data_IF_662041254453
#
_entry.id   IF_662041254453
#
_cell.length_a   1.000
_cell.length_b   1.000
_cell.length_c   1.000
_cell.angle_alpha   90.00
_cell.angle_beta   90.00
_cell.angle_gamma   90.00
#
_symmetry.space_group_name_H-M   'P 1'
#
loop_
_entity.id
_entity.type
_entity.pdbx_description
1 polymer ?
#
# COMPACT_ATOMS: atom_id res chain seq x y z
N UNK A 1 -18.38 -26.03 17.77
CA UNK A 1 -18.08 -24.70 16.96
C UNK A 1 -19.09 -23.80 17.42
N UNK A 2 -18.36 -22.97 17.84
CA UNK A 2 -18.13 -21.50 18.76
C UNK A 2 -19.33 -20.58 17.78
N UNK A 3 -20.28 -19.90 18.16
CA UNK A 3 -21.33 -19.13 17.26
C UNK A 3 -20.26 -18.18 16.81
N UNK A 4 -18.89 -17.65 17.22
CA UNK A 4 -17.93 -17.05 16.93
C UNK A 4 -17.27 -17.26 15.13
N UNK A 5 -16.85 -18.68 15.50
CA UNK A 5 -16.68 -19.89 14.71
C UNK A 5 -17.45 -19.54 12.92
N UNK A 6 -18.72 -19.75 13.62
CA UNK A 6 -19.67 -19.69 12.48
C UNK A 6 -20.28 -18.42 11.61
N UNK A 7 -19.97 -17.40 12.69
CA UNK A 7 -20.30 -15.30 12.44
C UNK A 7 -18.69 -15.30 11.37
N UNK A 8 -17.39 -15.95 11.86
CA UNK A 8 -16.34 -15.68 10.68
C UNK A 8 -16.27 -16.58 9.17
N UNK A 9 -17.33 -17.62 9.48
CA UNK A 9 -17.53 -18.38 8.05
C UNK A 9 -17.92 -17.92 6.99
N UNK A 10 -19.14 -17.62 8.10
CA UNK A 10 -20.53 -16.99 6.80
C UNK A 10 -19.99 -15.72 5.96
N UNK A 11 -18.87 -14.78 7.09
CA UNK A 11 -18.31 -13.32 6.16
C UNK A 11 -17.54 -13.96 5.39
N UNK A 12 -16.51 -15.25 5.66
CA UNK A 12 -15.76 -15.41 4.54
C UNK A 12 -15.90 -16.13 2.93
N UNK A 13 -17.51 -16.77 3.48
CA UNK A 13 -18.47 -16.91 2.19
C UNK A 13 -19.11 -15.97 1.22
N UNK A 14 -19.16 -14.91 1.72
CA UNK A 14 -19.65 -14.01 1.48
C UNK A 14 -18.60 -12.63 0.80
N UNK A 15 -17.57 -12.74 1.10
CA UNK A 15 -16.75 -12.04 0.46
C UNK A 15 -16.34 -12.23 -1.49
N UNK A 16 -16.54 -10.56 -2.01
CA UNK A 16 -16.52 -10.93 -3.64
C UNK A 16 -15.44 -11.26 -3.83
N UNK A 17 -15.50 -12.62 -5.03
CA UNK A 17 -14.49 -12.90 -5.96
C UNK A 17 -13.35 -11.94 -6.23
N UNK A 18 -13.36 -10.91 -6.62
CA UNK A 18 -12.46 -9.59 -6.46
C UNK A 18 -11.84 -9.33 -5.42
N UNK A 19 -12.19 -10.22 -3.92
CA UNK A 19 -11.24 -9.47 -2.34
C UNK A 19 -10.49 -11.26 -3.03
N UNK A 20 -10.68 -12.34 -3.41
CA UNK A 20 -9.53 -13.42 -3.48
C UNK A 20 -8.67 -12.93 -4.78
N UNK A 21 -9.24 -12.84 -6.00
CA UNK A 21 -8.38 -12.22 -7.03
C UNK A 21 -7.25 -11.05 -6.76
N UNK A 22 -8.09 -10.18 -6.03
CA UNK A 22 -7.05 -8.26 -5.74
C UNK A 22 -5.47 -9.30 -3.86
N UNK A 23 -6.44 -10.27 -3.58
CA UNK A 23 -5.34 -10.68 -2.72
C UNK A 23 -4.29 -11.70 -3.21
N UNK A 24 -4.69 -12.98 -4.15
CA UNK A 24 -3.48 -13.37 -4.64
C UNK A 24 -2.60 -12.65 -6.03
N UNK A 25 -3.51 -11.56 -6.49
CA UNK A 25 -2.41 -10.88 -6.98
C UNK A 25 -1.29 -10.47 -5.93
N UNK A 26 -2.11 -9.56 -4.95
CA UNK A 26 -1.24 -8.64 -4.21
C UNK A 26 0.12 -9.74 -3.35
N UNK A 27 -0.08 -11.10 -3.31
CA UNK A 27 0.33 -11.93 -2.55
C UNK A 27 1.62 -12.47 -3.63
N UNK A 28 0.99 -13.08 -4.96
CA UNK A 28 2.00 -12.55 -6.44
C UNK A 28 3.39 -11.78 -6.19
N UNK A 29 2.87 -10.40 -6.36
CA UNK A 29 3.68 -9.23 -6.92
C UNK A 29 4.80 -9.57 -5.03
N UNK A 30 3.84 -9.89 -4.06
CA UNK A 30 5.04 -9.65 -2.80
C UNK A 30 6.23 -11.09 -3.46
N UNK A 31 5.23 -11.86 -3.57
CA UNK A 31 6.27 -13.10 -3.81
C UNK A 31 7.32 -12.49 -4.80
N UNK A 32 7.17 -12.08 -5.95
CA UNK A 32 8.11 -11.51 -7.29
C UNK A 32 9.11 -10.69 -6.28
N UNK A 33 8.99 -9.96 -5.70
CA UNK A 33 9.66 -8.65 -5.19
C UNK A 33 10.75 -9.01 -4.00
N UNK A 34 10.30 -10.30 -3.19
CA UNK A 34 10.93 -10.78 -2.00
C UNK A 34 12.08 -11.70 -2.91
N UNK A 35 11.72 -12.61 -4.13
CA UNK A 35 12.56 -13.19 -4.86
C UNK A 35 13.68 -12.44 -5.35
N UNK A 36 13.00 -10.86 -5.96
CA UNK A 36 14.40 -10.20 -6.75
C UNK A 36 15.61 -9.61 -6.02
N UNK A 37 14.71 -9.37 -4.37
CA UNK A 37 15.05 -8.77 -3.32
C UNK A 37 16.27 -9.27 -3.02
N UNK A 38 15.78 -11.06 -2.85
CA UNK A 38 16.60 -11.90 -2.64
C UNK A 38 18.08 -12.15 -3.62
N UNK A 39 17.85 -11.96 -4.70
CA UNK A 39 18.97 -12.26 -5.92
C UNK A 39 19.59 -10.62 -5.63
N UNK A 40 18.58 -9.84 -5.29
CA UNK A 40 20.25 -8.48 -5.45
C UNK A 40 20.97 -8.38 -4.00
N UNK A 41 20.48 -9.10 -3.07
CA UNK A 41 21.09 -9.28 -2.05
C UNK A 41 22.32 -10.35 -2.36
N UNK A 42 22.32 -10.83 -3.53
CA UNK A 42 24.05 -11.52 -3.40
C UNK A 42 24.97 -10.63 -4.26
N UNK A 43 24.05 -9.99 -5.28
CA UNK A 43 24.76 -9.11 -6.13
C UNK A 43 25.49 -7.81 -5.30
N UNK A 44 25.28 -6.93 -4.52
CA UNK A 44 25.21 -6.44 -3.03
C UNK A 44 24.55 -5.43 -2.59
N UNK A 45 25.16 -5.46 -1.02
CA UNK A 45 24.39 -4.58 0.36
C UNK A 45 23.68 -3.16 -0.74
N UNK A 46 24.39 -2.48 -1.22
CA UNK A 46 23.86 -1.11 -2.05
C UNK A 46 22.64 -1.34 -2.92
N UNK A 47 22.62 -2.04 -3.98
CA UNK A 47 22.00 -2.24 -4.74
C UNK A 47 20.56 -3.04 -4.29
N UNK A 48 20.76 -4.01 -3.08
CA UNK A 48 19.59 -4.26 -2.04
C UNK A 48 18.88 -2.23 -1.66
N UNK A 49 19.89 -2.01 -1.09
CA UNK A 49 19.27 -0.77 -0.37
C UNK A 49 18.40 0.08 -1.38
N UNK A 50 19.14 0.23 -2.41
CA UNK A 50 18.59 1.41 -3.39
C UNK A 50 17.17 0.35 -4.10
N UNK A 51 17.43 -0.74 -4.06
CA UNK A 51 16.13 -1.33 -4.86
C UNK A 51 15.10 -1.14 -3.22
N UNK A 52 15.33 -1.45 -2.14
CA UNK A 52 14.12 -1.77 -1.01
C UNK A 52 13.71 0.25 -0.60
N UNK A 53 14.94 0.70 -1.31
CA UNK A 53 14.21 2.33 -1.13
C UNK A 53 13.28 2.85 -2.27
N UNK A 54 13.72 2.48 -3.25
CA UNK A 54 12.98 2.83 -4.50
C UNK A 54 11.27 2.00 -4.22
N UNK A 55 11.29 1.18 -3.56
CA UNK A 55 9.71 0.38 -3.55
C UNK A 55 8.74 0.85 -2.41
N UNK A 56 9.54 1.49 -1.30
CA UNK A 56 9.31 1.92 -0.59
C UNK A 56 8.91 3.61 -1.11
N UNK A 57 9.23 3.86 -1.34
CA UNK A 57 8.90 5.59 -2.05
C UNK A 57 8.35 5.29 -2.91
N UNK A 58 7.69 4.69 -4.15
CA UNK A 58 6.86 4.46 -4.95
C UNK A 58 5.47 4.30 -3.49
N UNK A 59 5.45 3.02 -2.62
CA UNK A 59 4.57 2.78 -2.02
C UNK A 59 4.31 4.07 -1.24
N UNK A 60 5.41 4.54 -0.49
CA UNK A 60 4.86 5.82 0.31
C UNK A 60 4.48 7.07 -0.30
N UNK A 61 4.93 7.32 -1.86
CA UNK A 61 4.26 7.94 -2.47
C UNK A 61 3.26 8.22 -2.66
N UNK A 62 2.39 6.92 -3.20
CA UNK A 62 0.80 6.56 -3.25
C UNK A 62 0.04 6.42 -1.95
N UNK A 63 0.94 6.09 -0.88
CA UNK A 63 -0.02 6.60 0.13
C UNK A 63 -0.03 8.43 0.46
N UNK A 64 0.84 8.76 0.76
CA UNK A 64 0.74 10.49 0.96
C UNK A 64 0.12 11.16 0.04
N UNK A 65 0.07 10.68 -1.53
CA UNK A 65 -0.96 11.34 -2.64
C UNK A 65 -2.16 11.23 -2.67
N UNK A 66 -2.41 9.60 -2.50
CA UNK A 66 -3.20 8.58 -2.63
C UNK A 66 -4.31 8.62 -1.00
N UNK A 67 -3.78 9.27 -0.49
CA UNK A 67 -4.39 8.55 1.10
C UNK A 67 -5.32 7.65 1.08
N UNK A 68 -4.28 6.22 0.91
CA UNK A 68 -4.86 4.66 0.62
C UNK A 68 -4.12 3.96 1.59
N UNK A 69 -3.76 4.48 2.90
CA UNK A 69 -3.18 3.53 3.73
C UNK A 69 -4.06 2.86 4.89
N UNK A 70 -3.51 2.07 5.36
CA UNK A 70 -3.85 1.46 6.25
C UNK A 70 -3.58 2.01 7.74
N UNK A 71 -5.22 2.12 8.66
CA UNK A 71 -5.05 2.95 9.85
C UNK A 71 -4.12 2.95 10.88
N UNK A 72 -3.22 1.68 10.78
CA UNK A 72 -1.67 1.92 11.52
C UNK A 72 -0.88 2.51 11.00
N UNK A 73 -0.45 2.79 9.92
CA UNK A 73 0.80 3.94 8.82
C UNK A 73 0.15 4.99 9.29
N UNK A 74 -1.37 5.46 9.22
CA UNK A 74 -1.30 7.05 9.58
C UNK A 74 -0.39 7.88 10.43
N UNK A 75 -0.06 7.41 11.48
CA UNK A 75 0.36 7.93 12.31
C UNK A 75 1.83 8.58 11.70
N UNK A 76 2.57 7.64 10.68
CA UNK A 76 3.95 7.64 10.07
C UNK A 76 3.72 8.27 8.65
N UNK A 77 2.31 8.24 8.20
CA UNK A 77 2.49 8.69 7.13
C UNK A 77 1.88 10.19 7.03
N UNK A 78 1.36 10.34 7.95
CA UNK A 78 1.08 11.90 8.61
C UNK A 78 1.72 13.09 9.10
N UNK A 79 3.19 12.23 9.47
CA UNK A 79 4.54 12.82 10.02
C UNK A 79 5.50 12.78 8.94
N UNK A 80 4.99 12.16 7.98
CA UNK A 80 6.36 12.19 6.67
C UNK A 80 5.34 13.30 5.87
N UNK A 81 3.88 13.19 5.67
CA UNK A 81 3.28 14.11 4.69
C UNK A 81 3.47 15.29 4.62
N UNK A 82 3.99 15.93 6.21
CA UNK A 82 4.51 17.23 6.22
C UNK A 82 5.58 17.80 5.60
N UNK A 83 6.11 17.09 4.69
CA UNK A 83 7.46 17.37 4.23
C UNK A 83 7.22 17.19 2.56
N UNK A 84 6.28 16.99 2.12
CA UNK A 84 5.57 16.85 0.60
C UNK A 84 4.80 18.10 0.42
N UNK A 85 4.32 18.87 -0.76
CA UNK A 85 3.21 19.93 -1.00
C UNK A 85 2.31 18.99 -1.01
N UNK A 86 1.51 19.25 0.13
CA UNK A 86 -0.55 19.04 -0.39
C UNK A 86 -0.73 19.42 -2.03
N UNK A 87 -1.19 18.43 -1.88
CA UNK A 87 -1.77 18.55 -3.68
C UNK A 87 -2.69 20.09 -3.48
N UNK A 88 -2.48 20.99 -3.93
CA UNK A 88 -2.89 22.34 -4.13
C UNK A 88 -4.71 22.25 -4.29
N UNK A 89 -5.72 22.39 -3.69
CA UNK A 89 -6.92 22.25 -4.16
C UNK A 89 -7.11 23.16 -4.97
N UNK A 90 -7.77 22.45 -6.02
CA UNK A 90 -7.98 23.30 -7.63
C UNK A 90 -8.51 24.65 -6.93
N UNK A 91 -7.77 25.62 -7.74
CA UNK A 91 -8.27 27.12 -7.44
C UNK A 91 -9.56 26.92 -7.75
N UNK A 92 -10.53 27.54 -6.87
CA UNK A 92 -11.93 27.69 -6.89
C UNK A 92 -12.05 28.18 -8.38
N UNK A 93 -12.83 28.22 -9.54
CA UNK A 93 -12.82 28.55 -10.26
C UNK A 93 -13.19 29.96 -10.48
N UNK A 94 -12.95 30.82 -11.40
CA UNK A 94 -12.87 32.28 -11.13
C UNK A 94 -14.63 32.30 -11.14
N UNK A 95 -15.11 33.02 -10.38
CA UNK A 95 -16.69 33.57 -10.47
C UNK A 95 -16.65 34.30 -11.12
N UNK A 96 -17.09 34.22 -12.14
CA UNK A 96 -17.44 35.20 -13.22
C UNK A 96 -18.59 36.11 -12.51
N UNK A 97 -18.22 37.85 -12.98
CA UNK A 97 -19.10 38.33 -12.19
C UNK A 97 -20.07 38.54 -13.31
#
# INVERSE_FOLDING_TARGET
MSETVKHVFQTFMEMPVDFWVKTLIAAGVLFLLFTVVKKAARLGQIVTLLLVLFILGVIGYKWVRQRNEPAFMTPIVDFVARFFPQAQPAAPAPSGK
#
